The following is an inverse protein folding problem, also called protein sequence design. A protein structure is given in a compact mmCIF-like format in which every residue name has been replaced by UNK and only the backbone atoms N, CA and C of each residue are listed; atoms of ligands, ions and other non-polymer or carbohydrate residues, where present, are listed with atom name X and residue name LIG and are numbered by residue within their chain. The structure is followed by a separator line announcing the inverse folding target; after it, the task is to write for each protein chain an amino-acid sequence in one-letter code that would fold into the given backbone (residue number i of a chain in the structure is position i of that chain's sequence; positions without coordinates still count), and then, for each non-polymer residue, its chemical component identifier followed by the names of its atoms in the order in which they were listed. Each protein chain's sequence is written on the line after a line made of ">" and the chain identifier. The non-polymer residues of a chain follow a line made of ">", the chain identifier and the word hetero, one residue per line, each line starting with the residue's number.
data_IF_058798298894
#
_entry.id   IF_058798298894
#
_cell.length_a   1.000
_cell.length_b   1.000
_cell.length_c   1.000
_cell.angle_alpha   90.00
_cell.angle_beta   90.00
_cell.angle_gamma   90.00
#
_symmetry.space_group_name_H-M   'P 1'
#
loop_
_entity.id
_entity.type
_entity.pdbx_description
1 polymer ?
#
# COMPACT_ATOMS: atom_id res chain seq x y z
N UNK A 1 -3.21 -8.24 17.80
CA UNK A 1 -2.96 -8.57 16.74
C UNK A 1 -4.30 -8.37 15.71
N UNK A 2 -4.44 -7.59 14.87
CA UNK A 2 -5.89 -7.80 14.32
C UNK A 2 -5.74 -8.20 12.86
N UNK A 3 -4.12 -7.89 12.34
CA UNK A 3 -4.47 -8.35 11.04
C UNK A 3 -4.32 -10.22 10.88
N UNK A 4 -4.07 -10.35 12.28
CA UNK A 4 -3.53 -12.06 12.18
C UNK A 4 -5.42 -12.48 12.37
N UNK A 5 -5.85 -12.41 12.89
CA UNK A 5 -7.70 -12.56 13.60
C UNK A 5 -8.39 -12.25 12.68
N UNK A 6 -7.95 -11.33 11.30
CA UNK A 6 -8.82 -10.70 10.30
C UNK A 6 -8.08 -12.15 8.99
N UNK A 7 -6.81 -12.53 9.04
CA UNK A 7 -6.74 -13.44 8.33
C UNK A 7 -7.00 -14.95 8.35
N UNK A 8 -7.63 -15.32 9.59
CA UNK A 8 -8.05 -16.31 10.42
C UNK A 8 -9.34 -16.34 9.83
N UNK A 9 -10.18 -15.38 10.37
CA UNK A 9 -11.32 -15.63 10.34
C UNK A 9 -12.49 -14.78 8.87
N UNK A 10 -11.83 -13.66 8.66
CA UNK A 10 -12.38 -12.91 7.79
C UNK A 10 -11.95 -12.44 6.30
N UNK A 11 -11.17 -14.17 5.82
CA UNK A 11 -10.74 -14.11 4.76
C UNK A 11 -11.47 -14.73 4.05
N UNK A 12 -12.02 -13.92 2.41
CA UNK A 12 -12.75 -14.86 1.59
C UNK A 12 -11.88 -14.80 0.34
N UNK A 13 -12.04 -16.13 0.03
CA UNK A 13 -11.08 -16.33 -1.41
C UNK A 13 -12.02 -16.10 -2.61
N UNK A 14 -11.38 -15.57 -4.11
CA UNK A 14 -12.20 -15.63 -4.97
C UNK A 14 -11.14 -16.23 -6.01
N UNK A 15 -11.47 -17.01 -7.30
CA UNK A 15 -10.71 -17.50 -8.52
C UNK A 15 -11.32 -16.60 -9.77
N UNK A 16 -11.94 -15.75 -9.98
CA UNK A 16 -12.45 -15.23 -11.07
C UNK A 16 -12.39 -13.51 -10.58
N UNK A 17 -12.19 -12.86 -11.81
CA UNK A 17 -11.36 -12.94 -12.84
C UNK A 17 -9.42 -13.58 -12.56
N UNK A 18 -9.34 -13.78 -11.51
CA UNK A 18 -7.79 -14.34 -10.92
C UNK A 18 -8.17 -14.52 -9.51
N UNK A 19 -7.18 -15.60 -9.05
CA UNK A 19 -6.94 -15.53 -7.53
C UNK A 19 -6.63 -14.33 -6.84
N UNK A 20 -7.67 -14.34 -5.61
CA UNK A 20 -7.53 -12.93 -5.03
C UNK A 20 -8.37 -13.58 -3.46
N UNK A 21 -7.94 -12.12 -3.00
CA UNK A 21 -8.56 -12.80 -1.13
C UNK A 21 -9.07 -11.15 -0.75
N UNK A 22 -9.95 -11.04 -0.03
CA UNK A 22 -10.46 -9.98 0.66
C UNK A 22 -10.51 -10.15 2.35
N UNK A 23 -9.56 -9.24 2.78
CA UNK A 23 -9.67 -9.46 4.24
C UNK A 23 -10.00 -8.27 4.84
N UNK A 24 -11.19 -8.44 5.51
CA UNK A 24 -12.44 -7.56 6.21
C UNK A 24 -11.67 -7.02 7.50
N UNK A 25 -11.86 -5.98 7.87
CA UNK A 25 -11.06 -5.01 8.58
C UNK A 25 -9.72 -5.49 9.06
N UNK A 26 -8.74 -5.64 7.97
CA UNK A 26 -7.50 -6.05 8.64
C UNK A 26 -6.39 -4.86 9.58
N UNK A 27 -7.09 -3.87 9.88
CA UNK A 27 -6.36 -2.70 10.56
C UNK A 27 -7.22 -2.15 11.59
N UNK A 28 -6.48 -1.74 12.73
CA UNK A 28 -7.21 -0.91 13.65
C UNK A 28 -7.78 -0.09 13.21
N UNK A 29 -8.59 1.15 14.07
CA UNK A 29 -9.10 2.25 14.49
C UNK A 29 -7.72 3.47 13.75
N UNK A 30 -6.75 3.19 14.70
CA UNK A 30 -5.96 3.68 15.06
C UNK A 30 -4.88 3.75 14.11
N UNK A 31 -4.41 3.06 13.06
CA UNK A 31 -3.99 2.65 12.13
C UNK A 31 -4.66 3.21 11.06
N UNK A 32 -6.04 3.36 10.72
CA UNK A 32 -6.72 4.20 9.98
C UNK A 32 -6.50 5.12 9.99
N UNK A 33 -6.38 5.92 11.30
CA UNK A 33 -6.97 7.10 11.55
C UNK A 33 -5.04 7.68 11.19
N UNK A 34 -4.24 6.88 11.50
CA UNK A 34 -2.93 7.07 11.78
C UNK A 34 -2.27 7.71 9.60
N UNK A 35 -3.16 6.44 8.76
CA UNK A 35 -3.26 6.64 7.74
C UNK A 35 -3.89 8.22 6.87
N UNK A 36 -5.31 8.50 7.73
CA UNK A 36 -5.62 9.08 7.30
C UNK A 36 -5.43 10.95 7.56
N UNK A 37 -4.60 10.71 8.58
CA UNK A 37 -3.81 12.15 8.74
C UNK A 37 -2.25 12.12 8.36
N UNK A 38 -2.10 11.47 7.32
CA UNK A 38 -0.61 11.04 7.13
C UNK A 38 0.08 12.44 6.19
N UNK A 39 0.51 13.00 6.49
CA UNK A 39 1.36 14.08 5.37
C UNK A 39 2.07 13.24 4.95
N UNK A 40 2.11 13.63 3.59
CA UNK A 40 2.76 12.77 2.58
C UNK A 40 3.72 14.21 1.53
N UNK A 41 4.65 14.35 1.85
CA UNK A 41 5.20 15.14 1.07
C UNK A 41 5.26 15.58 -1.02
N UNK A 42 4.70 16.40 -1.13
CA UNK A 42 5.35 16.61 -2.44
C UNK A 42 6.22 16.71 -3.19
N UNK A 43 7.14 15.39 -3.82
CA UNK A 43 8.29 15.13 -4.31
C UNK A 43 8.43 16.11 -5.06
N UNK A 44 8.00 17.50 -5.59
CA UNK A 44 8.35 18.20 -6.67
C UNK A 44 8.64 19.58 -5.44
N UNK A 45 8.47 19.48 -4.59
CA UNK A 45 8.50 20.75 -3.55
C UNK A 45 9.70 20.39 -2.56
N UNK A 46 10.64 19.39 -2.78
CA UNK A 46 11.56 18.65 -1.87
C UNK A 46 12.31 18.32 -2.86
N UNK A 47 14.08 18.31 -2.69
CA UNK A 47 14.87 17.32 -3.56
C UNK A 47 15.35 16.43 -3.40
N UNK A 48 13.93 15.81 -2.81
CA UNK A 48 13.94 13.86 -2.62
C UNK A 48 14.56 13.16 -3.37
N UNK A 49 15.86 12.69 -2.91
CA UNK A 49 16.76 11.70 -3.43
C UNK A 49 15.57 10.15 -3.83
N UNK A 50 16.20 9.93 -5.12
CA UNK A 50 14.94 8.55 -5.38
C UNK A 50 15.26 7.33 -4.61
N UNK A 51 14.36 6.88 -4.31
CA UNK A 51 13.93 6.02 -3.15
C UNK A 51 13.45 4.63 -3.36
N UNK A 52 13.49 4.54 -5.00
CA UNK A 52 13.23 3.31 -5.35
C UNK A 52 11.58 3.58 -5.86
N UNK A 53 10.96 4.73 -5.58
CA UNK A 53 9.77 4.60 -5.59
C UNK A 53 9.44 5.38 -7.46
N UNK A 54 8.46 4.44 -8.37
CA UNK A 54 8.25 4.92 -9.47
C UNK A 54 7.89 6.99 -9.31
N UNK A 55 7.68 7.13 -8.29
CA UNK A 55 7.21 8.81 -8.31
C UNK A 55 8.18 10.03 -8.64
N UNK A 56 9.48 9.33 -8.21
CA UNK A 56 10.55 10.23 -8.75
C UNK A 56 11.00 10.12 -10.23
N UNK A 57 10.90 8.88 -10.73
CA UNK A 57 11.61 7.84 -11.98
C UNK A 57 10.48 8.46 -13.31
N UNK A 58 9.24 9.05 -13.07
CA UNK A 58 8.36 9.48 -13.99
C UNK A 58 8.05 8.32 -14.49
N UNK A 59 7.68 7.54 -14.38
CA UNK A 59 7.65 5.78 -14.73
C UNK A 59 6.17 5.95 -15.60
N UNK A 60 5.08 5.38 -15.19
CA UNK A 60 4.11 5.72 -16.03
C UNK A 60 3.42 7.20 -16.52
N UNK A 61 2.32 7.23 -17.50
CA UNK A 61 2.61 8.68 -17.70
C UNK A 61 1.42 9.22 -17.13
N UNK A 62 0.46 8.89 -16.34
CA UNK A 62 -0.40 9.22 -15.56
C UNK A 62 0.23 10.27 -14.42
N UNK A 63 1.23 9.62 -13.93
CA UNK A 63 2.60 10.51 -12.98
C UNK A 63 3.09 11.44 -13.62
N UNK A 64 3.90 11.44 -14.98
CA UNK A 64 4.36 12.07 -15.57
C UNK A 64 3.81 13.40 -15.78
N UNK A 65 2.63 13.11 -16.33
CA UNK A 65 1.83 14.16 -16.90
C UNK A 65 1.79 15.39 -15.92
N UNK A 66 1.22 15.61 -14.45
CA UNK A 66 1.19 16.10 -14.11
C UNK A 66 2.41 17.10 -13.27
N UNK A 67 3.28 16.22 -13.52
CA UNK A 67 4.82 17.10 -13.39
C UNK A 67 5.23 18.00 -14.44
N UNK A 68 5.31 17.44 -15.67
CA UNK A 68 5.72 18.21 -16.97
C UNK A 68 4.89 19.38 -17.00
N UNK A 69 3.21 19.60 -16.73
CA UNK A 69 2.76 20.77 -16.98
C UNK A 69 3.12 22.13 -15.85
N UNK A 70 3.93 21.43 -15.04
CA UNK A 70 4.06 22.59 -13.54
C UNK A 70 2.85 22.23 -12.36
N UNK A 71 1.78 21.38 -12.65
CA UNK A 71 0.66 21.00 -12.34
C UNK A 71 1.34 20.03 -10.74
N UNK A 72 0.50 20.01 -10.09
CA UNK A 72 0.67 18.82 -8.97
C UNK A 72 1.03 17.67 -9.08
N UNK A 73 1.99 16.44 -8.64
CA UNK A 73 1.86 15.47 -8.41
C UNK A 73 0.35 14.84 -8.18
N UNK A 74 0.04 14.17 -8.75
CA UNK A 74 -1.51 13.31 -9.03
C UNK A 74 -1.19 11.82 -7.77
N UNK A 75 -0.16 11.71 -8.17
CA UNK A 75 -0.24 10.44 -6.62
C UNK A 75 0.95 10.59 -5.67
N UNK A 76 0.67 10.58 -4.47
CA UNK A 76 1.70 10.64 -3.71
C UNK A 76 2.41 9.72 -2.73
N UNK A 77 3.44 9.34 -2.63
CA UNK A 77 3.81 7.77 -2.36
C UNK A 77 4.92 8.45 -0.83
N UNK A 78 4.67 7.27 0.05
CA UNK A 78 5.76 7.51 1.20
C UNK A 78 6.24 5.97 1.70
N UNK A 79 6.80 5.72 1.65
CA UNK A 79 7.34 4.27 1.87
C UNK A 79 7.45 4.29 3.73
N UNK A 80 6.66 3.45 4.43
CA UNK A 80 7.19 3.50 5.89
C UNK A 80 8.05 2.61 6.31
N UNK A 81 9.44 3.33 6.89
CA UNK A 81 10.58 3.04 6.87
C UNK A 81 11.05 2.82 8.65
N UNK A 82 12.24 2.81 9.14
CA UNK A 82 12.95 2.87 9.98
C UNK A 82 12.94 4.20 10.54
N UNK A 83 13.43 5.24 9.18
CA UNK A 83 13.71 6.64 9.91
C UNK A 83 12.51 7.32 10.12
N UNK A 84 11.31 7.18 9.92
CA UNK A 84 10.24 7.56 9.61
C UNK A 84 9.06 6.98 10.38
N UNK A 85 9.65 6.20 11.62
CA UNK A 85 8.73 5.26 11.98
C UNK A 85 7.94 6.07 13.01
N UNK A 86 8.61 7.29 13.75
CA UNK A 86 7.97 8.06 14.64
C UNK A 86 6.84 8.70 14.47
N UNK A 87 6.54 8.75 12.82
CA UNK A 87 5.99 9.60 11.55
C UNK A 87 4.66 8.70 12.04
N UNK A 88 4.75 7.22 11.61
CA UNK A 88 3.96 6.20 10.92
C UNK A 88 4.19 5.18 12.44
N UNK A 89 3.97 5.06 13.56
CA UNK A 89 4.16 4.09 14.64
C UNK A 89 2.94 3.56 14.66
N UNK A 90 1.60 3.18 13.96
CA UNK A 90 1.06 2.03 14.20
C UNK A 90 1.34 1.40 13.11
N UNK A 91 1.52 1.76 11.46
CA UNK A 91 2.18 1.31 10.34
C UNK A 91 3.60 0.31 10.53
N UNK A 92 4.32 0.90 11.35
CA UNK A 92 5.77 0.22 12.04
C UNK A 92 5.35 -0.63 12.63
N UNK A 93 3.94 -1.04 13.56
CA UNK A 93 3.54 -2.26 14.10
C UNK A 93 3.15 -3.30 13.20
N UNK A 94 2.21 -2.99 12.11
CA UNK A 94 2.32 -3.40 11.43
C UNK A 94 2.69 -4.14 10.54
N UNK A 95 4.13 -3.69 10.21
CA UNK A 95 5.22 -4.08 9.18
C UNK A 95 5.63 -5.32 10.37
N UNK A 96 6.12 -4.83 11.86
CA UNK A 96 6.31 -6.14 12.16
C UNK A 96 5.25 -7.57 12.48
N UNK A 97 3.99 -6.67 12.84
CA UNK A 97 3.25 -8.10 12.04
C UNK A 97 3.30 -9.09 11.35
N UNK A 98 3.69 -8.11 10.26
CA UNK A 98 3.49 -8.67 8.88
C UNK A 98 4.45 -9.80 8.77
N UNK A 99 5.67 -8.90 9.42
CA UNK A 99 7.06 -9.96 9.30
C UNK A 99 7.20 -11.22 10.16
N UNK A 100 6.15 -11.00 11.34
CA UNK A 100 5.87 -12.77 12.19
C UNK A 100 5.48 -13.93 11.42
N UNK A 101 6.40 -14.82 12.23
CA UNK A 101 6.06 -16.06 11.37
C UNK A 101 4.50 -16.78 11.07
N UNK A 102 3.88 -16.31 12.60
CA UNK A 102 2.90 -16.57 12.56
C UNK A 102 2.15 -16.04 11.42
N UNK A 103 1.93 -15.08 10.86
CA UNK A 103 1.51 -14.11 9.91
C UNK A 103 1.90 -14.53 8.84
N UNK A 104 3.57 -14.47 8.16
CA UNK A 104 3.76 -14.61 6.30
C UNK A 104 3.66 -16.56 6.43
N UNK A 105 3.80 -17.01 7.34
CA UNK A 105 3.26 -18.50 7.31
C UNK A 105 1.42 -18.53 6.80
N UNK A 106 0.44 -17.82 7.65
CA UNK A 106 -0.26 -17.71 6.77
C UNK A 106 -0.82 -17.45 5.93
N UNK A 107 -0.33 -16.44 5.59
CA UNK A 107 0.05 -15.45 4.13
C UNK A 107 0.11 -16.38 3.08
N UNK A 108 1.20 -17.45 3.21
CA UNK A 108 1.95 -18.10 2.46
C UNK A 108 0.92 -19.08 1.80
N UNK A 109 0.47 -19.52 3.15
CA UNK A 109 -0.69 -20.90 3.19
C UNK A 109 -1.47 -20.21 2.14
N UNK A 110 -1.86 -18.81 1.98
CA UNK A 110 -3.53 -18.34 1.28
C UNK A 110 -2.84 -18.39 -0.38
N UNK A 111 -1.99 -17.82 -0.37
CA UNK A 111 -1.20 -17.69 -2.05
C UNK A 111 -0.53 -18.99 -2.38
N UNK A 112 -0.37 -19.79 -1.59
CA UNK A 112 0.39 -21.34 -2.18
C UNK A 112 1.81 -20.71 -2.41
N UNK A 113 2.92 -20.39 -1.53
CA UNK A 113 3.89 -19.45 -1.77
C UNK A 113 4.97 -19.86 -0.59
N UNK A 114 6.12 -20.11 -0.57
CA UNK A 114 6.93 -20.03 0.51
C UNK A 114 7.16 -18.93 0.64
N UNK A 115 6.99 -17.37 1.98
CA UNK A 115 7.26 -16.41 1.86
C UNK A 115 9.03 -15.96 2.98
N UNK A 116 9.40 -17.46 3.55
CA UNK A 116 10.32 -17.45 4.07
C UNK A 116 11.62 -16.67 3.99
N UNK A 117 11.71 -16.13 2.65
CA UNK A 117 12.87 -16.05 1.73
C UNK A 117 12.59 -14.37 1.40
N UNK A 118 11.31 -13.71 1.87
CA UNK A 118 10.56 -12.54 1.33
C UNK A 118 10.80 -11.71 2.35
N UNK A 119 10.27 -9.88 1.81
CA UNK A 119 10.36 -8.98 2.43
C UNK A 119 9.13 -7.83 2.22
N UNK A 120 8.63 -7.56 3.26
CA UNK A 120 7.86 -6.66 3.23
C UNK A 120 8.07 -4.98 3.01
N UNK A 121 7.26 -5.26 1.96
CA UNK A 121 7.34 -3.28 1.92
C UNK A 121 5.86 -2.90 1.90
N UNK A 122 5.86 -1.93 3.27
CA UNK A 122 4.70 -1.10 3.15
C UNK A 122 4.72 0.51 2.35
N UNK A 123 3.75 0.93 1.67
CA UNK A 123 3.68 2.44 1.58
C UNK A 123 2.26 2.83 1.61
N UNK A 124 2.35 4.43 2.23
CA UNK A 124 0.92 4.99 1.83
C UNK A 124 0.89 5.46 0.70
N UNK A 125 -0.11 5.82 0.44
CA UNK A 125 -0.39 6.20 -0.82
C UNK A 125 -1.76 6.99 -1.06
N UNK A 126 -1.24 8.17 -1.57
CA UNK A 126 -2.75 9.14 -1.45
C UNK A 126 -2.72 9.88 -3.35
N UNK A 127 -3.73 9.28 -3.84
CA UNK A 127 -3.74 9.64 -4.77
C UNK A 127 -4.66 10.71 -5.38
N UNK A 128 -4.84 11.66 -5.84
CA UNK A 128 -5.32 13.08 -6.53
C UNK A 128 -6.21 13.09 -7.77
N UNK A 129 -6.95 13.49 -7.50
CA UNK A 129 -7.83 14.18 -8.44
C UNK A 129 -6.82 13.78 -10.03
N UNK A 130 -7.81 12.95 -11.04
CA UNK A 130 -7.26 12.71 -12.22
C UNK A 130 -5.96 11.80 -12.25
N UNK A 131 -5.70 10.79 -11.20
CA UNK A 131 -4.42 9.75 -11.13
C UNK A 131 -5.22 8.89 -11.81
N UNK A 132 -4.71 7.90 -12.62
CA UNK A 132 -4.94 7.08 -13.46
C UNK A 132 -3.75 5.99 -13.70
N UNK A 133 -4.08 4.75 -13.44
CA UNK A 133 -3.10 3.33 -13.72
C UNK A 133 -3.44 2.68 -14.89
N UNK A 134 -2.48 2.67 -16.31
CA UNK A 134 -2.78 1.38 -17.30
C UNK A 134 -2.90 0.23 -16.43
N UNK A 135 -4.12 -0.93 -16.98
CA UNK A 135 -3.76 -2.05 -16.25
C UNK A 135 -2.57 -2.58 -16.70
N UNK A 136 -1.44 -3.38 -15.82
CA UNK A 136 -0.31 -4.09 -16.09
C UNK A 136 0.16 -4.89 -14.82
N UNK A 137 0.92 -5.93 -14.98
CA UNK A 137 1.27 -6.69 -14.57
C UNK A 137 2.76 -6.06 -13.79
N UNK A 138 2.11 -6.44 -11.82
CA UNK A 138 3.60 -6.29 -11.32
C UNK A 138 4.54 -7.20 -11.95
N UNK A 139 5.69 -6.57 -11.27
CA UNK A 139 7.00 -7.40 -11.95
C UNK A 139 7.39 -8.42 -11.29
N UNK A 140 7.65 -9.71 -11.89
CA UNK A 140 7.94 -11.20 -11.10
C UNK A 140 8.08 -11.35 -9.94
N UNK A 141 9.21 -10.57 -9.44
CA UNK A 141 10.10 -10.46 -8.00
C UNK A 141 8.22 -10.22 -6.87
N UNK A 142 7.96 -9.92 -7.13
CA UNK A 142 6.24 -9.48 -6.33
C UNK A 142 5.73 -10.83 -6.69
N UNK A 143 5.43 -11.39 -5.25
CA UNK A 143 4.96 -12.57 -4.96
C UNK A 143 3.67 -12.24 -4.58
N UNK A 144 2.80 -11.10 -4.08
CA UNK A 144 1.70 -10.56 -3.74
C UNK A 144 1.52 -9.07 -3.69
N UNK A 145 0.79 -8.48 -4.15
CA UNK A 145 0.33 -6.62 -3.57
C UNK A 145 -1.26 -7.28 -2.81
N UNK A 146 -0.94 -6.13 -2.08
CA UNK A 146 -2.49 -6.41 -1.04
C UNK A 146 -2.56 -4.56 -1.29
N UNK A 147 -3.63 -4.28 -1.29
CA UNK A 147 -4.37 -3.13 -1.46
C UNK A 147 -5.23 -2.56 -0.49
N UNK A 148 -5.31 -1.68 0.62
CA UNK A 148 -6.61 -0.91 1.10
C UNK A 148 -6.70 0.41 0.83
N UNK A 149 -7.96 0.06 0.65
CA UNK A 149 -8.13 1.61 0.39
C UNK A 149 -9.02 2.26 1.69
N UNK A 150 -8.49 3.39 2.09
CA UNK A 150 -9.46 4.09 3.30
C UNK A 150 -9.85 5.54 2.51
N UNK A 151 -11.33 5.13 2.37
CA UNK A 151 -12.14 6.27 2.07
C UNK A 151 -12.20 6.92 3.03
N UNK A 152 -12.17 8.67 2.98
CA UNK A 152 -12.18 9.30 3.99
C UNK A 152 -13.30 10.16 3.53
N UNK A 153 -14.27 10.79 4.58
CA UNK A 153 -15.31 11.32 4.03
C UNK A 153 -16.34 11.15 3.39
N UNK A 154 -17.49 10.46 3.02
CA UNK A 154 -18.18 10.03 2.31
C UNK A 154 -18.30 9.66 1.13
N UNK A 155 -16.60 9.35 0.93
CA UNK A 155 -16.06 9.14 -0.89
C UNK A 155 -16.90 8.21 -1.39
N UNK A 156 -17.04 8.66 -2.55
CA UNK A 156 -18.16 7.43 -3.63
C UNK A 156 -17.74 6.29 -3.34
N UNK A 157 -18.85 5.22 -3.35
CA UNK A 157 -18.37 4.05 -3.00
C UNK A 157 -17.56 3.47 -4.44
N UNK A 158 -17.91 4.73 -5.47
CA UNK A 158 -17.51 3.80 -7.14
C UNK A 158 -16.07 4.00 -7.21
N UNK A 159 -15.09 4.61 -6.39
CA UNK A 159 -13.88 5.01 -6.26
C UNK A 159 -12.82 3.33 -6.14
N UNK A 160 -12.64 2.81 -6.79
CA UNK A 160 -11.93 1.89 -6.81
C UNK A 160 -12.68 0.40 -7.24
#
# INVERSE_FOLDING_TARGET
>A
MELFKSLETKTKNFNDPFQHFEINKPLTEETIKEISNAEIADPRNENLKYDGTRALDGGDGAFRSGIKDGGKAKKLRCYVTKENSNQFPNLTKLIEELRSEKVYKKIGSLIGKNLSNSYVRLEVICDREGFWLKPHCDIKEKLMSSIIFINLHNESKNLG
#
